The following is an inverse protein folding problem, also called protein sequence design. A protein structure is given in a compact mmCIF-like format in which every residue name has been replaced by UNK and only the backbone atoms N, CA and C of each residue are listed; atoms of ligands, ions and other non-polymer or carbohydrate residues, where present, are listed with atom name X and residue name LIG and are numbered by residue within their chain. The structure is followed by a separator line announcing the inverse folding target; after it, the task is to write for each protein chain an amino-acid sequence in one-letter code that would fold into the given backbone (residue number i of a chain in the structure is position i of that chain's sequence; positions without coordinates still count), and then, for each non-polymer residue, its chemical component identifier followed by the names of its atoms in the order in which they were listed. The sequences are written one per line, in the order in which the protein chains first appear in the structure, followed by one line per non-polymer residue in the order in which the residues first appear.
data_IF_296593988887
#
_entry.id   IF_296593988887
#
_cell.length_a   1.000
_cell.length_b   1.000
_cell.length_c   1.000
_cell.angle_alpha   90.00
_cell.angle_beta   90.00
_cell.angle_gamma   90.00
#
_symmetry.space_group_name_H-M   'P 1'
#
loop_
_entity.id
_entity.type
_entity.pdbx_description
1 polymer ?
#
# COMPACT_ATOMS: atom_id res chain seq x y z
N UNK A 1 2.88 28.83 30.47
CA UNK A 1 2.10 27.75 30.07
C UNK A 1 1.37 27.12 29.21
N UNK A 2 1.58 27.45 27.78
CA UNK A 2 0.48 27.65 26.62
C UNK A 2 -0.01 26.22 26.73
N UNK A 3 -1.23 25.64 26.99
CA UNK A 3 -1.49 23.95 27.00
C UNK A 3 -1.86 23.81 25.52
N UNK A 4 -1.48 23.65 24.46
CA UNK A 4 -1.40 22.84 23.35
C UNK A 4 -2.48 21.98 23.66
N UNK A 5 -3.99 21.57 22.34
CA UNK A 5 -5.03 21.24 22.71
C UNK A 5 -4.27 19.79 22.80
N UNK A 6 -5.17 19.07 23.47
CA UNK A 6 -5.01 17.54 23.78
C UNK A 6 -6.02 17.01 21.65
N UNK A 7 -4.74 16.57 20.98
CA UNK A 7 -5.44 16.19 20.10
C UNK A 7 -6.74 15.10 20.18
N UNK A 8 -7.90 16.05 19.60
CA UNK A 8 -9.33 15.10 19.59
C UNK A 8 -9.25 14.18 18.59
N UNK A 9 -9.15 12.73 18.64
CA UNK A 9 -9.58 11.76 17.68
C UNK A 9 -9.32 12.81 16.10
N UNK A 10 -8.91 12.66 15.48
CA UNK A 10 -8.65 13.27 14.10
C UNK A 10 -9.71 12.62 13.38
N UNK A 11 -10.32 13.39 13.01
CA UNK A 11 -11.51 12.80 11.96
C UNK A 11 -10.97 12.31 11.01
N UNK A 12 -11.07 11.22 10.44
CA UNK A 12 -10.63 10.48 9.33
C UNK A 12 -11.37 11.01 8.28
N UNK A 13 -11.20 11.36 7.21
CA UNK A 13 -11.25 12.83 6.37
C UNK A 13 -11.97 11.56 5.40
N UNK A 14 -13.29 11.65 5.11
CA UNK A 14 -13.39 10.80 4.34
C UNK A 14 -14.17 11.25 2.85
N UNK A 15 -14.50 11.19 1.64
CA UNK A 15 -15.01 11.45 0.71
C UNK A 15 -15.07 13.14 0.64
N UNK A 16 -14.08 14.05 1.11
CA UNK A 16 -14.34 15.43 0.02
C UNK A 16 -14.19 16.03 -0.99
N UNK A 17 -13.83 14.94 -1.82
CA UNK A 17 -14.48 15.38 -2.94
C UNK A 17 -15.13 14.10 -3.92
N UNK A 18 -16.34 14.14 -4.13
CA UNK A 18 -16.72 13.45 -4.73
C UNK A 18 -17.03 13.14 -6.78
N UNK A 19 -17.55 11.67 -7.21
CA UNK A 19 -18.03 11.75 -8.19
C UNK A 19 -18.47 12.44 -9.54
N UNK A 20 -19.19 13.58 -8.89
CA UNK A 20 -20.29 14.58 -8.61
C UNK A 20 -19.82 16.27 -9.04
N UNK A 21 -18.62 15.83 -8.09
CA UNK A 21 -17.24 17.09 -7.75
C UNK A 21 -16.05 16.64 -7.49
N UNK A 22 -15.95 16.25 -8.68
CA UNK A 22 -14.44 15.97 -8.22
C UNK A 22 -13.48 17.39 -8.15
N UNK A 23 -11.94 17.18 -7.39
CA UNK A 23 -11.28 17.84 -7.13
C UNK A 23 -9.91 18.15 -8.11
N UNK A 24 -9.62 19.01 -8.81
CA UNK A 24 -8.74 19.18 -9.91
C UNK A 24 -7.14 18.97 -9.42
N UNK A 25 -6.67 18.30 -9.11
CA UNK A 25 -5.26 18.25 -9.09
C UNK A 25 -4.28 18.17 -9.86
N UNK A 26 -2.62 18.68 -10.17
CA UNK A 26 -1.74 19.20 -10.80
C UNK A 26 -0.68 18.18 -10.86
N UNK A 27 -0.47 17.51 -12.08
CA UNK A 27 0.82 16.05 -12.05
C UNK A 27 2.28 17.44 -11.65
N UNK A 28 2.82 17.01 -10.27
CA UNK A 28 4.21 17.80 -10.37
C UNK A 28 5.24 17.08 -11.25
N UNK A 29 4.82 15.78 -10.98
CA UNK A 29 6.03 14.77 -11.14
C UNK A 29 5.55 13.18 -12.23
N UNK A 30 6.09 12.24 -12.28
CA UNK A 30 5.61 10.83 -12.93
C UNK A 30 6.84 10.50 -13.67
N UNK A 31 7.38 9.95 -12.61
CA UNK A 31 8.99 9.54 -12.58
C UNK A 31 8.88 7.79 -12.72
N UNK A 32 9.60 6.85 -13.27
CA UNK A 32 9.14 5.58 -13.57
C UNK A 32 10.28 5.00 -12.31
N UNK A 33 9.90 3.93 -11.88
CA UNK A 33 10.36 3.54 -10.18
C UNK A 33 10.94 2.00 -11.12
N UNK A 34 10.70 1.23 -12.58
CA UNK A 34 11.39 -0.02 -12.78
C UNK A 34 12.26 0.32 -14.32
N UNK A 35 13.25 -0.43 -14.62
CA UNK A 35 13.76 -0.08 -15.61
C UNK A 35 13.19 -0.49 -16.98
N UNK A 36 13.65 0.26 -18.00
CA UNK A 36 12.91 -0.12 -19.58
C UNK A 36 12.78 -1.62 -19.77
N UNK A 37 12.01 -2.40 -20.63
CA UNK A 37 11.92 -3.72 -20.12
C UNK A 37 11.37 -4.83 -19.26
N UNK A 38 10.80 -4.12 -17.96
CA UNK A 38 9.59 -4.56 -17.00
C UNK A 38 8.80 -3.73 -17.40
N UNK A 39 7.60 -4.33 -16.24
CA UNK A 39 6.79 -3.71 -15.81
C UNK A 39 6.38 -1.78 -15.87
N UNK A 40 5.77 -1.10 -16.47
CA UNK A 40 5.52 -0.03 -16.15
C UNK A 40 5.08 0.32 -14.94
N UNK A 41 5.72 0.89 -13.87
CA UNK A 41 5.33 1.22 -12.67
C UNK A 41 6.06 2.67 -12.41
N UNK A 42 4.92 3.81 -12.01
CA UNK A 42 5.09 4.98 -11.87
C UNK A 42 5.14 5.48 -10.69
N UNK A 43 6.02 6.38 -9.95
CA UNK A 43 5.28 7.11 -9.14
C UNK A 43 5.16 8.77 -9.50
N UNK A 44 3.99 8.72 -9.05
CA UNK A 44 2.80 10.17 -9.27
C UNK A 44 2.83 10.73 -8.52
N UNK A 45 3.43 12.22 -8.57
CA UNK A 45 3.16 13.40 -7.41
C UNK A 45 2.21 14.48 -7.97
N UNK A 46 1.25 14.61 -7.43
CA UNK A 46 -0.01 15.36 -7.52
C UNK A 46 0.07 16.78 -5.94
N UNK A 47 0.13 17.98 -7.26
CA UNK A 47 0.11 19.16 -6.26
C UNK A 47 -1.72 19.08 -6.32
N UNK A 48 -1.81 19.22 -4.87
CA UNK A 48 -3.31 19.59 -4.20
C UNK A 48 -3.84 20.89 -3.74
N UNK A 49 -2.63 21.73 -3.59
CA UNK A 49 -2.50 23.48 -2.79
C UNK A 49 -4.14 23.79 -3.12
N UNK A 50 -4.61 23.87 -4.27
CA UNK A 50 -5.96 24.24 -4.59
C UNK A 50 -7.37 23.67 -3.79
N UNK A 51 -6.92 22.60 -3.38
CA UNK A 51 -7.93 21.81 -3.05
C UNK A 51 -7.96 21.73 -1.31
N UNK A 52 -9.14 21.88 -0.66
CA UNK A 52 -9.09 21.37 0.99
C UNK A 52 -9.46 19.79 0.75
N UNK A 53 -8.03 19.01 0.15
CA UNK A 53 -8.13 17.32 0.39
C UNK A 53 -7.15 16.96 1.40
N UNK A 54 -7.46 16.78 2.45
CA UNK A 54 -6.49 16.42 3.14
C UNK A 54 -6.92 14.42 3.58
N UNK A 55 -5.76 13.47 3.99
CA UNK A 55 -5.78 12.34 3.91
C UNK A 55 -5.07 11.71 5.25
N UNK A 56 -5.14 10.56 5.44
CA UNK A 56 -4.52 9.86 6.22
C UNK A 56 -3.62 8.64 5.58
N UNK A 57 -2.07 8.68 6.34
CA UNK A 57 -1.48 6.97 5.97
C UNK A 57 -2.57 5.81 5.45
N UNK A 58 -2.45 5.16 4.67
CA UNK A 58 -2.94 4.14 4.33
C UNK A 58 -4.37 4.32 3.89
N UNK A 59 -5.03 5.17 3.07
CA UNK A 59 -5.99 5.63 2.52
C UNK A 59 -6.01 5.69 1.33
N UNK A 60 -7.02 5.63 0.39
CA UNK A 60 -6.79 5.80 -1.15
C UNK A 60 -7.50 6.83 -1.56
N UNK A 61 -6.41 7.40 -2.59
CA UNK A 61 -7.19 8.39 -4.12
C UNK A 61 -8.04 7.86 -4.77
N UNK A 62 -9.17 8.80 -5.23
CA UNK A 62 -9.97 7.80 -6.66
C UNK A 62 -9.69 8.65 -7.89
N UNK A 63 -9.04 7.98 -9.37
CA UNK A 63 -9.36 8.84 -9.88
C UNK A 63 -10.42 8.77 -11.28
N UNK A 64 -10.82 9.62 -11.86
CA UNK A 64 -11.34 10.04 -13.15
C UNK A 64 -11.15 9.70 -13.97
N UNK A 65 -10.32 8.68 -14.71
CA UNK A 65 -10.25 9.32 -15.89
C UNK A 65 -10.84 9.54 -16.95
N UNK A 66 -10.47 10.71 -18.17
CA UNK A 66 -11.40 11.24 -19.30
C UNK A 66 -12.04 9.82 -20.33
N UNK A 67 -12.87 10.40 -20.58
CA UNK A 67 -13.36 9.90 -21.46
C UNK A 67 -14.45 9.05 -20.99
N UNK A 68 -15.38 7.76 -22.71
CA UNK A 68 -16.35 7.50 -22.34
C UNK A 68 -16.29 5.78 -22.52
N UNK A 69 -16.77 5.41 -21.87
CA UNK A 69 -16.77 3.65 -22.59
C UNK A 69 -17.98 3.40 -24.25
N UNK A 70 -17.91 2.48 -24.74
CA UNK A 70 -18.65 2.03 -25.66
C UNK A 70 -19.78 2.54 -25.85
N UNK A 71 -20.50 2.62 -24.67
CA UNK A 71 -22.11 2.67 -24.33
C UNK A 71 -22.08 4.60 -24.26
N UNK A 72 -21.32 5.47 -24.95
CA UNK A 72 -21.02 6.56 -24.30
C UNK A 72 -21.46 7.04 -22.78
N UNK A 73 -21.07 6.07 -21.79
CA UNK A 73 -21.18 6.55 -20.30
C UNK A 73 -19.76 7.09 -20.08
N UNK A 74 -19.36 7.76 -19.36
CA UNK A 74 -18.01 8.42 -18.66
C UNK A 74 -17.35 7.23 -18.07
N UNK A 75 -15.86 7.25 -18.27
CA UNK A 75 -15.43 6.55 -17.44
C UNK A 75 -15.67 6.12 -15.50
N UNK A 76 -15.76 4.94 -15.28
CA UNK A 76 -15.51 4.71 -13.74
C UNK A 76 -14.43 5.45 -13.36
N UNK A 77 -14.88 5.96 -11.99
CA UNK A 77 -13.59 5.60 -10.46
C UNK A 77 -12.77 5.03 -11.22
N UNK A 78 -11.17 4.98 -10.26
CA UNK A 78 -10.56 4.06 -10.10
C UNK A 78 -9.85 4.34 -8.76
N UNK A 79 -9.80 4.00 -8.01
CA UNK A 79 -8.99 3.83 -6.79
C UNK A 79 -7.64 3.67 -6.93
N UNK A 80 -6.73 4.08 -6.29
CA UNK A 80 -5.44 4.26 -5.99
C UNK A 80 -5.00 4.27 -4.24
N UNK A 81 -4.61 3.41 -3.77
CA UNK A 81 -3.45 3.62 -2.54
C UNK A 81 -2.65 5.01 -2.37
N UNK A 82 -2.74 5.53 -1.79
CA UNK A 82 -1.94 6.84 -1.26
C UNK A 82 -0.32 6.46 -0.93
N UNK A 83 0.49 6.79 -1.87
CA UNK A 83 2.03 6.51 -1.37
C UNK A 83 2.52 7.33 -0.58
N UNK A 84 2.33 8.44 -0.11
CA UNK A 84 2.81 9.46 0.23
C UNK A 84 2.12 9.57 2.01
N UNK A 85 2.96 10.27 3.00
CA UNK A 85 2.38 10.60 3.87
C UNK A 85 0.88 11.43 3.87
N UNK A 86 0.75 12.56 5.11
CA UNK A 86 -0.31 13.40 5.00
C UNK A 86 0.12 14.33 5.00
N UNK A 87 1.56 14.91 4.82
CA UNK A 87 2.22 15.70 4.55
C UNK A 87 2.61 15.53 3.34
N UNK A 88 2.46 14.72 2.51
CA UNK A 88 3.23 14.78 1.34
C UNK A 88 5.00 14.38 1.11
N UNK A 89 5.17 14.06 -0.22
CA UNK A 89 6.42 13.65 -0.32
C UNK A 89 7.63 15.17 0.07
N UNK A 90 6.98 16.04 -0.39
CA UNK A 90 8.03 17.45 0.42
C UNK A 90 7.65 17.82 1.76
N UNK A 91 6.89 17.32 2.02
CA UNK A 91 6.76 17.41 3.92
C UNK A 91 5.97 18.77 4.11
N UNK A 92 5.25 19.23 3.09
CA UNK A 92 4.85 21.11 3.38
C UNK A 92 3.54 20.57 3.11
N UNK A 93 2.77 19.19 3.17
CA UNK A 93 1.04 19.14 2.84
C UNK A 93 0.30 19.63 1.87
N UNK A 94 0.88 19.88 0.75
CA UNK A 94 0.64 19.98 -0.45
C UNK A 94 0.29 19.05 -1.44
N UNK A 95 0.99 18.22 -1.50
CA UNK A 95 1.41 16.69 -2.03
C UNK A 95 0.31 15.97 -2.01
N UNK A 96 0.14 15.27 -2.88
CA UNK A 96 -0.30 13.27 -2.90
C UNK A 96 0.48 12.56 -3.76
N UNK A 97 1.43 11.40 -3.40
CA UNK A 97 1.60 10.52 -4.14
C UNK A 97 1.18 9.07 -4.44
N UNK A 98 1.21 8.62 -5.84
CA UNK A 98 0.45 7.19 -6.16
C UNK A 98 1.49 6.18 -7.04
N UNK A 99 1.37 5.10 -6.45
CA UNK A 99 2.65 4.25 -6.80
C UNK A 99 1.07 3.16 -8.30
N UNK A 100 1.50 4.21 -9.58
CA UNK A 100 0.66 3.25 -10.40
C UNK A 100 1.66 2.00 -11.17
N UNK A 101 1.07 1.09 -11.59
CA UNK A 101 1.49 -0.17 -12.43
C UNK A 101 0.62 0.33 -13.63
N UNK A 102 0.75 0.28 -15.01
CA UNK A 102 0.47 0.10 -16.45
C UNK A 102 -0.07 -0.92 -16.56
N UNK A 103 -1.62 -0.93 -16.50
CA UNK A 103 -1.78 -2.49 -16.83
C UNK A 103 -2.29 -2.63 -18.18
N UNK A 104 -1.40 -3.61 -18.87
CA UNK A 104 -1.53 -4.36 -20.18
C UNK A 104 -1.75 -5.99 -19.73
N UNK A 105 -2.48 -6.24 -20.60
CA UNK A 105 -3.57 -7.56 -20.94
C UNK A 105 -4.04 -8.31 -21.88
N UNK A 106 -3.38 -9.38 -22.24
CA UNK A 106 -3.91 -10.43 -23.38
C UNK A 106 -5.62 -10.40 -23.26
N UNK A 107 -6.45 -10.05 -23.97
CA UNK A 107 -7.79 -10.65 -23.66
C UNK A 107 -8.15 -12.39 -24.05
N UNK A 108 -8.39 -13.24 -23.08
CA UNK A 108 -8.10 -14.68 -23.45
C UNK A 108 -9.35 -14.92 -24.39
N UNK A 109 -10.10 -13.73 -24.67
CA UNK A 109 -11.04 -14.60 -26.04
C UNK A 109 -11.41 -13.69 -27.52
N UNK A 110 -10.23 -12.71 -27.26
CA UNK A 110 -9.89 -11.72 -28.51
C UNK A 110 -8.48 -12.70 -29.15
N UNK A 111 -7.44 -12.62 -28.21
CA UNK A 111 -6.30 -12.50 -28.67
C UNK A 111 -5.68 -11.37 -28.29
N UNK A 112 -6.36 -10.25 -28.21
CA UNK A 112 -5.78 -8.68 -28.61
C UNK A 112 -5.25 -8.24 -27.20
N UNK A 113 -4.06 -7.10 -27.68
CA UNK A 113 -4.09 -6.67 -26.52
C UNK A 113 -4.83 -5.34 -25.90
N UNK A 114 -5.12 -5.64 -24.83
CA UNK A 114 -5.99 -4.46 -24.15
C UNK A 114 -5.04 -3.27 -22.46
N UNK A 115 -5.58 -1.94 -22.95
CA UNK A 115 -4.68 -1.33 -22.11
C UNK A 115 -6.18 -0.96 -20.96
N UNK A 116 -5.47 -1.10 -19.81
CA UNK A 116 -6.24 -0.46 -18.89
C UNK A 116 -6.87 0.88 -18.76
N UNK A 117 -8.01 1.61 -18.55
CA UNK A 117 -8.04 3.03 -19.35
C UNK A 117 -7.36 3.80 -18.33
N UNK A 118 -7.35 3.89 -16.75
CA UNK A 118 -7.32 4.47 -15.66
C UNK A 118 -5.35 4.66 -15.75
N UNK A 119 -5.24 2.97 -15.59
CA UNK A 119 -4.04 3.04 -15.61
C UNK A 119 -2.67 3.50 -16.62
N UNK A 120 -3.41 3.35 -17.83
CA UNK A 120 -2.28 4.06 -19.00
C UNK A 120 -2.40 5.32 -18.86
N UNK A 121 -3.75 6.36 -18.34
CA UNK A 121 -4.01 7.33 -18.79
C UNK A 121 -2.79 8.50 -17.88
N UNK A 122 -3.03 7.43 -16.12
CA UNK A 122 -2.10 7.98 -15.21
C UNK A 122 -0.83 7.74 -15.69
N UNK A 123 -0.28 6.82 -16.05
CA UNK A 123 1.43 6.63 -16.58
C UNK A 123 1.84 7.61 -17.56
N UNK A 124 0.53 7.91 -18.78
CA UNK A 124 0.94 9.04 -19.98
C UNK A 124 1.32 10.34 -19.50
N UNK A 125 0.62 10.80 -18.22
CA UNK A 125 0.49 11.81 -17.53
C UNK A 125 1.72 13.06 -17.91
N UNK A 126 1.68 14.34 -17.87
CA UNK A 126 3.35 14.90 -18.08
C UNK A 126 2.85 16.02 -16.82
N UNK A 127 3.94 16.27 -16.18
CA UNK A 127 4.14 17.40 -15.67
C UNK A 127 3.05 18.99 -15.86
N UNK A 128 2.80 19.43 -15.67
CA UNK A 128 1.32 20.27 -15.61
C UNK A 128 -0.25 19.73 -16.02
N UNK A 129 -0.31 18.47 -16.57
CA UNK A 129 -1.15 17.91 -16.83
C UNK A 129 -2.34 18.09 -15.19
N UNK A 130 -3.51 17.68 -15.74
CA UNK A 130 -4.66 18.24 -14.52
C UNK A 130 -5.35 16.57 -15.04
N UNK A 131 -5.50 16.12 -13.27
CA UNK A 131 -6.58 15.27 -13.08
C UNK A 131 -7.99 15.31 -12.05
N UNK A 132 -8.79 14.78 -12.62
CA UNK A 132 -10.31 14.77 -11.86
C UNK A 132 -9.80 13.80 -10.79
N UNK A 133 -9.70 14.04 -9.78
CA UNK A 133 -9.61 13.26 -8.27
C UNK A 133 -10.89 13.22 -7.37
N UNK A 134 -10.87 12.46 -6.48
CA UNK A 134 -12.22 12.18 -5.29
C UNK A 134 -11.43 11.17 -4.52
N UNK A 135 -12.28 11.49 -2.78
CA UNK A 135 -11.72 10.78 -2.25
C UNK A 135 -11.53 12.15 -0.76
N UNK A 136 -10.60 11.56 0.10
CA UNK A 136 -9.67 10.46 0.60
C UNK A 136 -10.84 9.24 0.28
N UNK A 137 -10.72 7.69 0.32
CA UNK A 137 -11.50 7.04 0.52
C UNK A 137 -10.67 5.87 1.41
N UNK A 138 -11.61 5.11 2.51
CA UNK A 138 -11.20 3.96 3.10
C UNK A 138 -10.70 4.56 4.91
N UNK A 139 -11.11 3.94 5.63
CA UNK A 139 -11.43 4.09 7.16
C UNK A 139 -10.75 2.79 7.64
N UNK A 140 -10.11 1.69 7.20
CA UNK A 140 -10.05 0.84 7.67
C UNK A 140 -8.37 0.60 7.60
N UNK A 141 -7.68 0.54 7.02
CA UNK A 141 -6.41 0.22 6.26
C UNK A 141 -5.90 1.67 6.97
N UNK A 142 -5.66 2.24 8.07
CA UNK A 142 -5.33 3.40 8.85
C UNK A 142 -3.69 3.07 9.98
N UNK A 143 -2.91 3.71 9.46
CA UNK A 143 -1.43 3.29 10.51
C UNK A 143 -2.80 3.78 12.01
N UNK A 144 -2.14 2.84 13.35
CA UNK A 144 -2.62 3.21 14.63
C UNK A 144 -1.89 4.45 15.12
N UNK A 145 -2.72 4.80 15.75
CA UNK A 145 -2.24 5.93 16.79
C UNK A 145 -1.15 5.90 17.74
N UNK A 146 -1.13 4.69 18.23
CA UNK A 146 -0.10 4.01 19.37
C UNK A 146 1.26 3.36 19.26
N UNK A 147 2.06 4.50 19.45
CA UNK A 147 3.62 4.35 19.24
C UNK A 147 4.29 3.16 19.42
N UNK A 148 3.47 3.19 20.78
CA UNK A 148 4.19 0.58 20.51
C UNK A 148 3.45 0.32 19.78
N UNK A 149 2.23 0.17 18.69
CA UNK A 149 1.94 -0.65 18.50
C UNK A 149 3.01 -1.71 17.41
N UNK A 150 3.17 -2.93 17.38
CA UNK A 150 3.98 -3.61 16.21
C UNK A 150 3.06 -3.86 14.60
N UNK A 151 3.73 -3.84 13.74
CA UNK A 151 3.02 -3.79 12.54
C UNK A 151 3.50 -5.20 11.80
N UNK A 152 3.11 -5.83 11.43
CA UNK A 152 3.48 -6.87 10.22
C UNK A 152 2.85 -6.60 9.34
N UNK A 153 3.73 -5.97 7.70
CA UNK A 153 3.34 -5.40 6.33
C UNK A 153 3.51 -6.53 5.34
N UNK A 154 2.92 -6.46 4.49
CA UNK A 154 3.00 -7.72 3.33
C UNK A 154 2.49 -7.12 2.54
N UNK A 155 3.34 -6.91 1.51
CA UNK A 155 3.20 -5.92 0.54
C UNK A 155 3.17 -7.20 -1.31
N UNK A 156 2.82 -6.97 -2.66
CA UNK A 156 3.04 -7.56 -3.50
C UNK A 156 3.14 -6.51 -4.38
N UNK A 157 3.95 -6.46 -5.43
CA UNK A 157 4.15 -5.18 -6.10
C UNK A 157 4.03 -3.63 -5.84
N UNK A 158 2.98 -2.97 -6.43
CA UNK A 158 2.15 -1.95 -6.06
C UNK A 158 1.54 -2.03 -4.33
N UNK A 159 1.03 -2.95 -3.77
CA UNK A 159 0.95 -2.92 -2.67
C UNK A 159 1.82 -2.80 -1.58
N UNK A 160 2.95 -1.98 -2.26
CA UNK A 160 3.98 -1.10 -1.18
C UNK A 160 3.61 0.20 -1.08
N UNK A 161 2.52 0.49 -1.81
CA UNK A 161 2.06 1.84 -1.59
C UNK A 161 1.64 2.55 -0.29
N UNK A 162 0.52 1.66 0.28
CA UNK A 162 0.31 2.32 1.79
C UNK A 162 1.85 2.13 2.49
N UNK A 163 2.39 1.23 2.52
CA UNK A 163 3.81 1.12 3.67
C UNK A 163 4.71 1.66 3.35
N UNK A 164 4.82 2.56 2.13
CA UNK A 164 5.81 3.45 2.22
C UNK A 164 5.42 4.80 2.64
N UNK A 165 4.00 5.03 3.04
CA UNK A 165 3.54 6.62 3.52
C UNK A 165 3.41 6.05 4.93
N UNK A 166 3.76 4.69 5.79
CA UNK A 166 3.80 4.41 6.85
C UNK A 166 5.16 4.54 7.40
N UNK A 167 5.74 3.86 6.52
CA UNK A 167 6.98 3.55 6.99
C UNK A 167 7.86 5.61 6.96
N UNK A 168 7.28 6.08 5.98
CA UNK A 168 7.69 7.65 6.03
C UNK A 168 7.26 8.18 7.11
N UNK A 169 6.06 8.20 7.58
CA UNK A 169 5.30 9.17 8.34
C UNK A 169 6.10 7.93 9.89
N UNK A 170 6.28 6.86 9.87
CA UNK A 170 6.64 6.47 11.32
C UNK A 170 8.37 7.08 11.60
N UNK A 171 8.91 6.96 10.51
CA UNK A 171 10.48 6.88 10.33
C UNK A 171 11.43 8.45 10.12
N UNK A 172 10.78 8.97 9.61
CA UNK A 172 10.53 10.57 9.16
C UNK A 172 9.77 11.67 9.99
N UNK A 173 9.07 11.17 10.65
CA UNK A 173 7.71 12.36 11.43
C UNK A 173 7.13 11.66 13.04
N UNK A 174 7.78 10.21 13.22
CA UNK A 174 7.20 9.97 14.51
C UNK A 174 8.38 9.54 15.04
N UNK A 175 8.88 10.76 15.38
CA UNK A 175 10.60 9.67 16.28
C UNK A 175 10.01 9.22 17.64
N UNK A 176 8.57 9.26 18.28
CA UNK A 176 8.55 8.41 19.38
C UNK A 176 7.92 6.99 18.96
N UNK A 177 8.13 6.60 17.52
CA UNK A 177 7.56 5.65 17.41
C UNK A 177 8.36 4.26 18.11
N UNK A 178 7.94 3.03 19.35
CA UNK A 178 8.69 2.36 19.67
C UNK A 178 8.46 0.83 19.05
N UNK A 179 7.09 0.46 18.28
CA UNK A 179 7.02 -0.77 18.34
C UNK A 179 7.46 -1.09 17.27
N UNK A 180 7.68 -2.48 16.80
CA UNK A 180 8.49 -3.11 16.05
C UNK A 180 7.87 -3.39 14.35
N UNK A 181 8.67 -2.87 13.26
CA UNK A 181 7.68 -2.64 11.85
C UNK A 181 8.71 -4.29 11.07
N UNK A 182 7.80 -4.96 10.72
CA UNK A 182 8.11 -6.18 10.34
C UNK A 182 8.20 -5.81 8.61
N UNK A 183 8.39 -5.95 7.18
CA UNK A 183 7.98 -5.62 6.15
C UNK A 183 8.35 -7.25 5.61
N UNK A 184 7.37 -7.60 4.93
CA UNK A 184 7.69 -8.35 3.66
C UNK A 184 7.69 -8.12 2.75
N UNK A 185 8.26 -7.89 0.99
CA UNK A 185 7.73 -7.23 0.19
C UNK A 185 8.33 -8.05 -0.93
N UNK A 186 7.56 -8.48 -1.48
CA UNK A 186 7.22 -9.52 -2.81
C UNK A 186 7.36 -9.22 -4.16
N UNK A 187 8.11 -9.04 -5.16
CA UNK A 187 8.49 -8.73 -6.39
C UNK A 187 9.08 -10.14 -7.58
N UNK A 188 9.06 -9.40 -8.23
CA UNK A 188 9.42 -10.64 -9.41
C UNK A 188 11.38 -11.37 -9.25
N UNK A 189 11.72 -9.77 -9.35
CA UNK A 189 12.98 -9.62 -9.79
C UNK A 189 13.37 -8.27 -8.61
N UNK A 190 14.90 -8.01 -8.58
CA UNK A 190 15.62 -7.31 -7.61
C UNK A 190 15.36 -5.82 -7.82
N UNK A 191 15.22 -5.84 -9.69
CA UNK A 191 15.13 -4.57 -10.38
C UNK A 191 13.32 -4.38 -10.92
N UNK A 192 13.15 -4.55 -10.10
CA UNK A 192 11.19 -4.38 -9.43
C UNK A 192 11.04 -4.41 -8.83
N UNK A 193 11.92 -3.91 -7.99
CA UNK A 193 11.90 -3.49 -6.53
C UNK A 193 11.67 -2.61 -5.90
N UNK A 194 10.25 -1.98 -6.30
CA UNK A 194 9.37 -0.56 -5.43
C UNK A 194 10.43 0.11 -4.83
N UNK A 195 10.82 1.31 -4.52
CA UNK A 195 11.42 2.37 -3.53
C UNK A 195 12.66 1.85 -3.02
N UNK A 196 13.61 0.79 -3.40
CA UNK A 196 13.80 -0.02 -2.92
C UNK A 196 15.35 0.85 -1.84
N UNK A 197 15.78 1.96 -2.47
CA UNK A 197 16.30 2.90 -1.69
C UNK A 197 16.09 3.43 -0.39
N UNK A 198 14.83 3.88 -0.75
CA UNK A 198 14.38 4.16 0.57
C UNK A 198 14.16 3.12 1.96
N UNK A 199 13.04 2.24 1.27
CA UNK A 199 12.98 1.09 2.45
C UNK A 199 14.06 0.48 2.88
N UNK A 200 15.91 0.54 2.16
CA UNK A 200 17.15 0.00 2.61
C UNK A 200 17.19 1.23 3.65
N UNK A 201 17.28 2.58 3.32
CA UNK A 201 17.53 3.65 4.29
C UNK A 201 16.93 3.52 5.72
N UNK A 202 15.92 2.76 5.94
CA UNK A 202 15.36 2.54 7.29
C UNK A 202 16.59 1.00 7.83
N UNK A 203 16.95 0.40 7.22
CA UNK A 203 16.94 -0.93 7.95
C UNK A 203 17.89 -0.78 9.13
N UNK A 204 18.67 0.38 9.58
CA UNK A 204 19.15 0.77 10.29
C UNK A 204 18.56 1.44 12.11
N UNK A 205 17.27 1.77 11.58
CA UNK A 205 16.08 2.15 12.44
C UNK A 205 15.68 0.97 13.40
N UNK A 206 15.97 1.36 14.85
CA UNK A 206 15.49 -0.07 15.93
C UNK A 206 14.01 -0.11 15.31
N UNK A 207 14.42 -1.88 15.96
CA UNK A 207 12.61 -2.72 15.23
C UNK A 207 12.31 -3.24 13.76
N UNK A 208 12.75 -2.29 12.95
CA UNK A 208 12.89 -2.41 11.35
C UNK A 208 13.33 -3.78 10.64
N UNK A 209 12.63 -4.59 10.43
CA UNK A 209 12.74 -5.82 9.73
C UNK A 209 12.06 -6.06 8.12
N UNK A 210 13.56 -5.70 6.95
CA UNK A 210 12.93 -5.85 5.73
C UNK A 210 13.35 -6.97 5.01
N UNK A 211 12.25 -7.68 4.92
CA UNK A 211 12.29 -9.22 3.72
C UNK A 211 11.99 -9.13 2.27
N UNK A 212 12.55 -9.45 1.48
CA UNK A 212 12.13 -8.95 0.33
C UNK A 212 12.03 -10.48 -0.65
N UNK A 213 11.23 -11.14 -1.08
CA UNK A 213 10.80 -11.81 -1.73
C UNK A 213 10.88 -12.07 -3.52
N UNK A 214 11.78 -12.82 -3.64
CA UNK A 214 11.89 -12.35 -5.67
C UNK A 214 11.29 -13.57 -6.28
N UNK A 215 10.35 -13.55 -6.73
CA UNK A 215 9.98 -14.99 -7.37
C UNK A 215 10.55 -15.75 -8.50
N UNK A 216 11.29 -14.68 -9.17
CA UNK A 216 11.94 -14.87 -10.56
C UNK A 216 13.67 -15.29 -9.94
N UNK A 217 14.35 -14.59 -9.09
CA UNK A 217 15.49 -14.55 -8.77
C UNK A 217 15.97 -15.95 -7.23
N UNK A 218 15.03 -16.08 -6.52
CA UNK A 218 14.90 -16.90 -5.61
C UNK A 218 14.06 -18.20 -5.73
N UNK A 219 14.16 -19.02 -5.08
CA UNK A 219 13.90 -20.70 -5.14
C UNK A 219 13.48 -20.99 -3.35
N UNK A 220 12.68 -21.71 -3.22
CA UNK A 220 12.40 -22.55 -2.09
C UNK A 220 13.03 -24.01 -2.04
N UNK A 221 13.62 -24.11 -1.00
CA UNK A 221 14.40 -25.55 -0.71
C UNK A 221 13.43 -26.78 -1.85
N UNK A 222 11.98 -26.57 -2.06
CA UNK A 222 11.57 -27.34 -3.11
C UNK A 222 11.90 -27.27 -4.39
N UNK A 223 12.84 -26.12 -4.75
CA UNK A 223 12.93 -25.65 -6.54
C UNK A 223 11.49 -24.55 -6.67
N UNK A 224 10.19 -24.64 -5.71
CA UNK A 224 9.62 -23.58 -6.17
C UNK A 224 9.84 -22.07 -6.18
N UNK A 225 9.28 -20.95 -6.92
CA UNK A 225 9.29 -19.47 -6.94
C UNK A 225 8.87 -19.44 -5.32
N UNK A 226 9.84 -18.67 -5.16
CA UNK A 226 10.19 -17.91 -3.31
C UNK A 226 9.39 -16.48 -3.81
N UNK A 227 8.41 -16.42 -2.96
CA UNK A 227 6.84 -15.78 -2.79
C UNK A 227 6.57 -15.09 -0.76
N UNK A 228 6.04 -14.15 -0.63
CA UNK A 228 6.10 -13.55 0.47
C UNK A 228 5.56 -14.86 1.67
N UNK A 229 4.79 -15.81 1.09
CA UNK A 229 4.46 -16.43 2.28
C UNK A 229 5.41 -17.68 2.76
N UNK A 230 6.29 -17.62 1.64
CA UNK A 230 7.46 -18.37 2.08
C UNK A 230 8.72 -17.89 2.67
N UNK A 231 8.40 -16.74 2.77
CA UNK A 231 9.60 -16.09 3.21
C UNK A 231 8.73 -15.54 5.04
N UNK A 232 7.65 -15.84 4.71
CA UNK A 232 6.96 -15.40 6.27
C UNK A 232 6.73 -16.65 7.18
N UNK A 233 6.82 -17.88 6.21
CA UNK A 233 7.22 -19.17 6.56
C UNK A 233 8.43 -19.80 7.40
N UNK A 234 9.75 -19.06 6.60
CA UNK A 234 10.66 -19.22 7.14
C UNK A 234 10.98 -17.93 8.62
N UNK A 235 10.60 -17.48 9.22
CA UNK A 235 10.25 -16.17 10.06
C UNK A 235 9.17 -16.76 11.23
N UNK A 236 8.66 -17.63 10.81
CA UNK A 236 6.76 -18.24 11.30
C UNK A 236 6.82 -18.11 12.85
N UNK A 237 8.14 -18.66 13.73
CA UNK A 237 8.34 -18.28 15.15
C UNK A 237 8.14 -17.26 15.47
N UNK A 238 8.90 -16.17 15.35
CA UNK A 238 8.83 -14.37 15.60
C UNK A 238 7.69 -13.80 15.36
N UNK A 239 7.66 -14.72 13.96
CA UNK A 239 5.88 -13.89 13.34
C UNK A 239 4.72 -14.34 14.40
N UNK A 240 4.39 -15.45 14.47
CA UNK A 240 3.34 -15.78 15.55
C UNK A 240 3.78 -14.95 16.36
N UNK A 241 4.39 -15.42 17.35
CA UNK A 241 5.11 -14.63 18.71
C UNK A 241 4.67 -13.05 18.43
N UNK A 242 5.02 -12.02 17.26
CA UNK A 242 4.75 -11.09 17.31
C UNK A 242 2.88 -10.73 17.48
N UNK A 243 2.53 -11.57 16.25
CA UNK A 243 1.14 -11.15 15.91
C UNK A 243 -0.01 -11.95 17.10
N UNK A 244 0.35 -12.79 18.18
CA UNK A 244 -0.11 -13.08 19.53
C UNK A 244 -0.07 -11.85 20.36
N UNK A 245 0.89 -10.62 20.29
CA UNK A 245 0.41 -9.81 21.02
C UNK A 245 -0.66 -8.76 20.79
N UNK A 246 -1.59 -8.15 21.95
CA UNK A 246 -2.42 -7.57 21.27
C UNK A 246 -2.29 -5.71 20.59
N UNK A 247 -1.01 -5.68 20.94
CA UNK A 247 -0.68 -4.29 20.15
C UNK A 247 -0.13 -4.71 19.00
N UNK A 248 0.10 -6.11 17.98
CA UNK A 248 0.14 -5.84 16.67
C UNK A 248 -0.60 -6.10 15.73
N UNK A 249 -0.48 -5.72 14.68
CA UNK A 249 -1.40 -5.48 13.67
C UNK A 249 -0.53 -6.20 12.47
N UNK A 250 -1.64 -6.96 11.36
CA UNK A 250 -1.32 -7.37 10.29
C UNK A 250 -1.54 -6.88 8.96
N UNK A 251 -1.07 -5.92 8.34
CA UNK A 251 -1.29 -5.53 7.27
C UNK A 251 -0.94 -6.02 6.01
N UNK A 252 -2.06 -6.54 5.31
CA UNK A 252 -1.81 -7.41 3.54
C UNK A 252 -2.36 -6.24 2.61
N UNK A 253 -1.02 -6.37 1.76
CA UNK A 253 -1.77 -5.09 0.49
C UNK A 253 -0.60 -5.48 -0.97
N UNK A 254 -1.71 -5.94 -1.74
CA UNK A 254 -1.46 -6.18 -3.36
C UNK A 254 -1.66 -7.02 -3.93
N UNK A 255 -1.65 -7.86 -4.69
CA UNK A 255 -2.44 -8.44 -5.98
C UNK A 255 -3.80 -9.88 -5.20
N UNK A 256 -4.76 -9.61 -5.64
CA UNK A 256 -5.63 -10.77 -5.01
C UNK A 256 -5.25 -12.14 -5.08
N UNK A 257 -5.50 -12.42 -3.87
CA UNK A 257 -4.90 -14.44 -3.83
C UNK A 257 -3.92 -14.74 -3.40
N UNK A 258 -3.44 -13.20 -3.08
CA UNK A 258 -2.11 -13.77 -2.12
C UNK A 258 -1.95 -13.91 -0.44
N UNK A 259 -3.41 -13.07 -0.35
CA UNK A 259 -4.02 -13.81 0.79
C UNK A 259 -4.42 -15.42 1.71
N UNK A 260 -4.44 -16.10 0.23
CA UNK A 260 -4.41 -17.44 0.92
C UNK A 260 -3.21 -18.05 1.16
N UNK A 261 -2.32 -17.67 0.37
CA UNK A 261 -0.67 -18.50 0.70
C UNK A 261 -0.33 -17.97 2.58
N UNK A 262 -1.06 -16.25 2.38
CA UNK A 262 -0.43 -16.02 4.14
C UNK A 262 -1.59 -16.62 5.57
N UNK A 263 -2.72 -17.01 4.97
CA UNK A 263 -3.71 -17.56 5.88
C UNK A 263 -2.95 -18.48 5.74
N UNK A 264 -3.10 -19.80 4.89
CA UNK A 264 -2.14 -21.03 5.22
C UNK A 264 -1.12 -21.53 6.24
N UNK A 265 -0.23 -20.49 5.93
CA UNK A 265 1.00 -20.23 6.58
C UNK A 265 0.71 -20.29 8.47
N UNK A 266 0.26 -19.29 8.84
CA UNK A 266 -0.51 -18.52 9.90
C UNK A 266 -1.41 -19.79 10.10
N UNK A 267 -2.49 -20.35 9.94
CA UNK A 267 -3.54 -21.60 10.46
C UNK A 267 -2.27 -22.73 10.49
N UNK A 268 -1.65 -23.31 9.58
CA UNK A 268 -0.57 -24.18 9.76
C UNK A 268 0.20 -23.80 11.52
N UNK A 269 0.64 -22.84 11.66
CA UNK A 269 1.65 -22.39 12.74
C UNK A 269 0.53 -22.71 14.04
N UNK A 270 -0.81 -22.12 13.98
CA UNK A 270 -1.82 -21.93 14.64
C UNK A 270 -1.96 -23.45 15.69
N UNK A 271 -2.08 -24.09 14.64
CA UNK A 271 -2.54 -25.48 14.37
C UNK A 271 -1.28 -26.20 15.48
N UNK A 272 -0.12 -26.01 15.28
CA UNK A 272 1.09 -26.21 15.68
C UNK A 272 1.12 -25.67 17.56
N UNK A 273 0.83 -24.67 17.34
CA UNK A 273 0.48 -23.66 18.99
C UNK A 273 -0.62 -24.13 19.78
N UNK A 274 -1.47 -25.43 19.61
CA UNK A 274 -2.99 -25.24 20.27
C UNK A 274 -3.87 -24.52 19.61
N UNK A 275 -3.58 -23.49 19.05
CA UNK A 275 -4.65 -22.55 19.03
C UNK A 275 -5.56 -22.75 17.94
N UNK A 276 -6.67 -22.39 18.05
CA UNK A 276 -7.81 -22.33 17.00
C UNK A 276 -7.33 -21.28 16.11
N UNK A 277 -7.31 -21.27 14.84
CA UNK A 277 -6.93 -20.31 14.09
C UNK A 277 -8.07 -19.27 13.69
N UNK A 278 -9.38 -20.30 13.12
CA UNK A 278 -10.93 -19.01 12.85
C UNK A 278 -11.33 -18.56 14.11
N UNK A 279 -10.97 -19.01 15.20
CA UNK A 279 -11.29 -18.33 16.74
C UNK A 279 -10.42 -16.97 16.78
N UNK A 280 -8.92 -17.39 16.77
CA UNK A 280 -7.70 -16.21 17.07
C UNK A 280 -8.02 -15.41 15.66
N UNK A 281 -8.40 -15.33 14.06
CA UNK A 281 -8.40 -15.02 12.65
C UNK A 281 -9.63 -13.81 13.13
N UNK A 282 -11.16 -14.94 13.73
CA UNK A 282 -12.20 -13.74 14.17
C UNK A 282 -11.82 -12.63 14.91
N UNK A 283 -10.93 -12.92 15.68
CA UNK A 283 -10.75 -12.20 17.09
C UNK A 283 -9.24 -10.82 16.30
N UNK A 284 -8.63 -11.06 15.59
CA UNK A 284 -8.05 -10.63 14.44
C UNK A 284 -8.16 -9.30 14.07
N UNK A 285 -9.85 -9.59 13.45
CA UNK A 285 -10.94 -8.84 12.87
C UNK A 285 -11.77 -7.80 13.32
N UNK A 286 -12.29 -8.68 14.38
CA UNK A 286 -13.27 -8.11 15.42
C UNK A 286 -12.07 -6.68 16.00
N UNK A 287 -10.89 -7.18 16.53
CA UNK A 287 -9.94 -6.31 17.16
C UNK A 287 -9.68 -5.03 16.38
N UNK A 288 -9.69 -5.38 15.07
CA UNK A 288 -9.36 -4.24 14.23
C UNK A 288 -7.31 -4.64 13.96
N UNK A 289 -7.21 -5.56 13.87
CA UNK A 289 -5.90 -6.01 13.60
C UNK A 289 -5.23 -6.72 12.47
N UNK A 290 -6.34 -7.08 11.73
CA UNK A 290 -6.10 -7.48 10.43
C UNK A 290 -7.02 -6.97 9.37
N UNK A 291 -6.08 -6.21 8.85
CA UNK A 291 -6.26 -5.28 7.76
C UNK A 291 -5.98 -5.98 6.13
N UNK A 292 -6.50 -5.96 5.47
CA UNK A 292 -6.52 -6.56 3.93
C UNK A 292 -6.93 -5.86 3.11
N UNK A 293 -6.01 -5.25 1.91
CA UNK A 293 -6.62 -4.41 0.87
C UNK A 293 -5.89 -5.16 -0.95
N UNK A 294 -6.24 -6.17 -0.91
CA UNK A 294 -6.35 -6.98 -2.21
C UNK A 294 -6.78 -6.57 -3.42
N UNK A 295 -6.17 -6.18 -4.55
CA UNK A 295 -6.55 -5.98 -5.96
C UNK A 295 -6.70 -6.52 -7.50
#
# INVERSE_FOLDING_TARGET
MSTLPKPGRDVIPLNLYRVSRPGIARVLANERLTPEGYDDVRHIVLDRSGLDYHYLEGQSLGVLPPGVDAKGRPHKLRLYSIASTRLGDDGAGQTASLCVKRVVYTDPATGQERRGIASNYLCDLQPGDEVAVTGPSGKTFLLPDDPTANLILVATGTGIAPFRAFLRRIYLELPEWLGAVVLFFGVRTAAECLYRAELEAFLDRPGFRLTYAFSREQRTPEGNRMYVQHRMAEQIEDLWALLSQDNTYLYICGLKGMEVGIEAILRARAELDGTSWDAFHAALREQGRLLIETY
#
